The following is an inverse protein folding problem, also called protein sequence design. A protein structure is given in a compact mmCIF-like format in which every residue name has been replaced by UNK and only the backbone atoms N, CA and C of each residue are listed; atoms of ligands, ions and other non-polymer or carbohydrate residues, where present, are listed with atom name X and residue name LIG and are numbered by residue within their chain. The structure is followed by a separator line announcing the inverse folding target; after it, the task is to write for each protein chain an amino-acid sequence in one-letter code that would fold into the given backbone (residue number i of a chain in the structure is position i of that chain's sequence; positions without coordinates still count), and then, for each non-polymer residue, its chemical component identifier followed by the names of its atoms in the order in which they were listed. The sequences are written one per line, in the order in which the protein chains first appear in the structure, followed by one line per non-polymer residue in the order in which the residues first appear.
data_IF_801698059158
#
_entry.id   IF_801698059158
#
_cell.length_a   1.000
_cell.length_b   1.000
_cell.length_c   1.000
_cell.angle_alpha   90.00
_cell.angle_beta   90.00
_cell.angle_gamma   90.00
#
_symmetry.space_group_name_H-M   'P 1'
#
loop_
_entity.id
_entity.type
_entity.pdbx_description
1 polymer ?
#
# COMPACT_ATOMS: atom_id res chain seq x y z
N UNK A 1 12.65 -5.57 11.88
CA UNK A 1 11.21 -4.87 10.95
C UNK A 1 11.50 -3.81 10.36
N UNK A 2 10.68 -3.50 9.09
CA UNK A 2 10.71 -2.04 8.63
C UNK A 2 9.37 -1.67 9.03
N UNK A 3 9.57 -0.27 9.59
CA UNK A 3 8.59 0.56 10.42
C UNK A 3 8.42 1.97 9.90
N UNK A 4 7.60 2.50 9.16
CA UNK A 4 7.18 3.50 8.59
C UNK A 4 6.02 4.14 8.58
N UNK A 5 5.86 5.63 8.26
CA UNK A 5 4.39 6.01 8.07
C UNK A 5 4.23 7.02 6.84
N UNK A 6 3.40 7.43 6.31
CA UNK A 6 3.03 8.36 5.04
C UNK A 6 3.41 9.69 5.42
N UNK A 7 4.77 10.05 4.36
CA UNK A 7 5.51 11.26 4.66
C UNK A 7 5.31 12.22 3.08
N UNK A 8 5.24 13.08 3.20
CA UNK A 8 5.15 14.61 2.52
C UNK A 8 6.05 14.37 1.42
N UNK A 9 6.18 13.96 0.17
CA UNK A 9 6.96 14.32 -1.09
C UNK A 9 7.48 15.98 -1.41
N UNK A 10 6.95 16.92 -0.63
CA UNK A 10 6.78 18.34 -0.74
C UNK A 10 8.53 18.60 -1.03
N UNK A 11 9.35 17.89 0.14
CA UNK A 11 10.42 18.38 0.30
C UNK A 11 11.71 17.84 -0.85
N UNK A 12 10.97 16.64 -1.79
CA UNK A 12 11.53 15.95 -2.53
C UNK A 12 12.54 14.46 -1.88
N UNK A 13 13.10 14.21 -2.60
CA UNK A 13 12.99 12.29 -1.91
C UNK A 13 14.23 11.82 -1.08
N UNK A 14 15.02 13.39 -0.94
CA UNK A 14 16.15 13.25 0.18
C UNK A 14 15.64 13.20 1.65
N UNK A 15 14.71 14.49 1.51
CA UNK A 15 14.02 15.17 2.79
C UNK A 15 13.31 14.04 3.29
N UNK A 16 12.70 13.37 2.48
CA UNK A 16 11.75 11.80 3.25
C UNK A 16 12.57 11.30 3.72
N UNK A 17 13.73 10.88 3.07
CA UNK A 17 14.68 10.25 4.05
C UNK A 17 15.21 10.67 5.59
N UNK A 18 15.26 11.87 5.43
CA UNK A 18 15.70 12.66 6.38
C UNK A 18 14.22 12.83 7.50
N UNK A 19 13.02 12.88 7.33
CA UNK A 19 12.34 12.98 8.16
C UNK A 19 11.67 11.57 8.90
N UNK A 20 12.50 10.39 7.57
CA UNK A 20 11.94 9.62 8.14
C UNK A 20 13.06 8.88 9.50
N UNK A 21 14.17 9.22 8.98
CA UNK A 21 15.64 8.88 10.27
C UNK A 21 14.95 9.77 11.24
N UNK A 22 14.78 11.03 11.81
CA UNK A 22 13.73 11.62 12.61
C UNK A 22 13.49 11.34 13.51
N UNK A 23 12.37 10.47 12.81
CA UNK A 23 10.83 9.77 13.60
C UNK A 23 11.74 8.64 13.91
N UNK A 24 13.18 7.88 13.68
CA UNK A 24 12.83 6.37 13.81
C UNK A 24 12.27 5.48 12.89
N UNK A 25 12.06 6.05 11.69
CA UNK A 25 11.72 5.14 10.58
C UNK A 25 12.49 4.40 9.81
N UNK A 26 12.44 3.41 9.35
CA UNK A 26 13.31 2.56 8.79
C UNK A 26 12.53 2.18 7.29
N UNK A 27 11.94 2.62 6.85
CA UNK A 27 11.10 2.48 5.68
C UNK A 27 9.87 3.56 5.55
N UNK A 28 8.90 3.76 4.37
CA UNK A 28 7.92 5.35 4.49
C UNK A 28 7.05 4.83 3.11
N UNK A 29 6.07 5.04 3.19
CA UNK A 29 5.03 5.38 1.96
C UNK A 29 4.96 7.05 1.69
N UNK A 30 4.69 7.34 0.41
CA UNK A 30 4.78 8.49 0.01
C UNK A 30 3.67 8.47 -1.47
N UNK A 31 3.07 9.56 -1.43
CA UNK A 31 2.57 9.80 -3.19
C UNK A 31 3.61 10.29 -4.11
N UNK A 32 3.46 9.74 -5.19
CA UNK A 32 4.29 10.19 -6.05
C UNK A 32 3.73 11.31 -7.18
N UNK A 33 2.44 11.78 -6.84
CA UNK A 33 1.68 13.10 -7.10
C UNK A 33 0.72 13.47 -6.46
N UNK A 34 -0.17 14.84 -6.55
CA UNK A 34 -0.47 15.45 -5.33
C UNK A 34 -1.47 14.28 -5.08
N UNK A 35 -2.35 13.65 -4.04
CA UNK A 35 -3.44 12.44 -4.09
C UNK A 35 -4.64 12.81 -4.20
N UNK A 36 -5.01 13.89 -4.22
CA UNK A 36 -6.43 14.96 -4.43
C UNK A 36 -5.80 15.54 -6.21
N UNK A 37 -5.31 15.15 -7.23
CA UNK A 37 -5.15 15.76 -7.96
C UNK A 37 -3.68 14.80 -9.01
N UNK A 38 -4.03 15.66 -10.23
CA UNK A 38 -2.88 14.64 -11.40
C UNK A 38 -1.58 15.01 -11.06
N UNK A 39 -1.34 16.43 -10.77
CA UNK A 39 -0.23 17.04 -10.97
C UNK A 39 0.96 16.25 -10.29
N UNK A 40 2.48 15.90 -10.99
CA UNK A 40 3.56 15.16 -10.57
C UNK A 40 4.74 16.33 -10.20
N UNK A 41 5.32 16.60 -9.48
CA UNK A 41 6.70 17.21 -9.38
C UNK A 41 7.50 17.09 -10.57
N UNK A 42 8.14 18.11 -10.83
CA UNK A 42 9.60 17.87 -11.61
C UNK A 42 10.39 16.77 -11.52
N UNK A 43 10.77 15.60 -12.04
CA UNK A 43 12.00 14.99 -11.47
C UNK A 43 12.98 15.76 -10.89
N UNK A 44 13.74 15.27 -10.07
CA UNK A 44 15.14 15.55 -9.28
C UNK A 44 15.93 14.66 -9.57
N UNK A 45 16.75 13.89 -10.65
CA UNK A 45 17.67 12.56 -10.52
C UNK A 45 19.28 12.97 -9.59
N UNK A 46 19.13 14.22 -9.23
CA UNK A 46 20.68 14.52 -8.47
C UNK A 46 19.95 14.09 -6.53
N UNK A 47 18.36 14.41 -6.73
CA UNK A 47 17.67 14.19 -5.42
C UNK A 47 17.32 13.01 -5.27
N UNK A 48 17.04 12.31 -6.48
CA UNK A 48 16.89 11.08 -6.29
C UNK A 48 18.01 9.84 -6.05
N UNK A 49 19.08 10.50 -6.57
CA UNK A 49 20.66 9.15 -6.41
C UNK A 49 21.02 9.29 -4.80
N UNK A 50 20.84 11.06 -4.54
CA UNK A 50 21.38 11.24 -2.80
C UNK A 50 19.55 10.61 -1.90
N UNK A 51 19.23 10.12 -2.54
CA UNK A 51 18.33 9.35 -1.47
C UNK A 51 18.40 8.15 -1.61
N UNK A 52 18.34 7.53 -2.69
CA UNK A 52 19.08 5.78 -2.85
C UNK A 52 20.81 5.77 -1.83
N UNK A 53 22.18 7.07 -1.77
CA UNK A 53 22.87 6.85 -1.25
C UNK A 53 22.41 6.87 0.07
N UNK A 54 21.35 7.76 0.60
CA UNK A 54 21.15 7.33 2.08
C UNK A 54 20.10 6.31 2.52
N UNK A 55 19.35 5.80 1.81
CA UNK A 55 18.48 4.53 1.40
C UNK A 55 19.38 3.40 2.49
N UNK A 56 20.75 3.48 1.56
CA UNK A 56 21.33 2.20 1.26
C UNK A 56 22.69 2.31 3.13
N UNK A 57 22.97 3.67 3.09
CA UNK A 57 23.92 3.45 3.94
C UNK A 57 23.26 3.70 5.55
N UNK A 58 21.79 4.14 5.76
CA UNK A 58 21.07 3.64 6.78
C UNK A 58 20.29 2.36 6.86
N UNK A 59 20.73 1.01 5.88
CA UNK A 59 20.03 0.47 5.96
C UNK A 59 18.08 -0.09 6.08
N UNK A 60 17.98 0.71 5.26
CA UNK A 60 16.08 1.10 4.59
C UNK A 60 15.72 -0.55 4.05
N UNK A 61 14.70 -0.23 4.46
CA UNK A 61 13.84 -1.72 4.13
C UNK A 61 13.11 -1.05 2.69
N UNK A 62 12.42 -1.39 1.57
CA UNK A 62 11.69 -1.69 0.19
C UNK A 62 10.82 -0.35 0.96
N UNK A 63 10.66 1.22 0.35
CA UNK A 63 9.78 2.22 0.16
C UNK A 63 8.10 1.49 -0.38
N UNK A 64 7.28 2.29 0.41
CA UNK A 64 6.04 1.90 -0.85
C UNK A 64 5.25 3.01 -1.18
N UNK A 65 5.77 3.07 -2.33
CA UNK A 65 5.09 4.43 -3.06
C UNK A 65 3.54 4.52 -3.34
N UNK A 66 2.73 5.38 -3.25
CA UNK A 66 1.11 5.32 -3.25
C UNK A 66 0.53 5.88 -4.23
N UNK A 67 -0.11 5.33 -5.10
CA UNK A 67 -1.08 5.69 -6.39
C UNK A 67 -1.90 7.33 -5.87
N UNK A 68 -2.04 8.11 -6.32
CA UNK A 68 -3.12 9.12 -5.99
C UNK A 68 -4.16 8.42 -6.13
N UNK A 69 -5.24 8.83 -5.02
CA UNK A 69 -6.87 8.51 -4.87
C UNK A 69 -7.74 9.14 -5.78
N UNK A 70 -7.45 9.56 -6.53
CA UNK A 70 -8.11 10.07 -8.37
C UNK A 70 -7.98 8.72 -9.14
N UNK A 71 -6.91 8.39 -9.07
CA UNK A 71 -6.64 7.34 -9.90
C UNK A 71 -8.07 5.92 -9.71
N UNK A 72 -8.41 6.01 -10.68
CA UNK A 72 -9.23 4.98 -10.77
C UNK A 72 -9.38 4.06 -12.59
N UNK A 73 -8.84 3.10 -11.91
CA UNK A 73 -8.11 2.37 -13.26
C UNK A 73 -9.56 1.22 -13.53
N UNK A 74 -10.94 1.59 -12.91
CA UNK A 74 -12.20 0.16 -13.76
C UNK A 74 -12.86 1.34 -13.66
N UNK A 75 -12.87 2.78 -13.46
CA UNK A 75 -14.20 3.76 -13.51
C UNK A 75 -14.85 3.18 -14.98
N UNK A 76 -16.27 3.47 -15.30
CA UNK A 76 -17.31 3.61 -16.37
C UNK A 76 -16.27 4.17 -17.39
N UNK A 77 -16.06 5.98 -16.96
CA UNK A 77 -15.97 6.83 -17.77
C UNK A 77 -14.47 6.16 -19.08
N UNK A 78 -14.79 6.22 -20.10
CA UNK A 78 -13.29 5.61 -20.76
C UNK A 78 -12.52 7.03 -20.89
N UNK A 79 -12.67 7.73 -20.95
CA UNK A 79 -11.50 8.82 -20.87
C UNK A 79 -10.57 8.96 -19.55
N UNK A 80 -11.63 8.88 -18.37
CA UNK A 80 -11.08 9.28 -17.40
C UNK A 80 -10.12 7.53 -16.96
N UNK A 81 -10.37 6.60 -16.76
CA UNK A 81 -9.63 5.07 -17.18
C UNK A 81 -8.33 5.45 -17.58
N UNK A 82 -8.65 5.76 -19.17
CA UNK A 82 -7.17 5.84 -20.34
C UNK A 82 -6.44 7.38 -19.29
N UNK A 83 -7.09 7.93 -18.90
CA UNK A 83 -6.61 9.17 -17.68
C UNK A 83 -5.74 8.56 -16.60
N UNK A 84 -6.09 7.46 -16.14
CA UNK A 84 -5.80 6.59 -15.19
C UNK A 84 -4.52 5.58 -15.68
N UNK A 85 -4.74 5.04 -16.45
CA UNK A 85 -3.80 4.20 -17.26
C UNK A 85 -2.08 4.89 -17.47
N UNK A 86 -2.47 5.54 -17.96
CA UNK A 86 -1.48 7.02 -18.00
C UNK A 86 -0.73 7.76 -16.75
N UNK A 87 -1.61 7.85 -15.82
CA UNK A 87 -1.07 8.35 -14.23
C UNK A 87 0.11 7.28 -13.86
N UNK A 88 -0.57 5.43 -14.13
CA UNK A 88 0.31 4.69 -14.03
C UNK A 88 1.20 4.08 -14.54
N UNK A 89 1.48 4.34 -15.31
CA UNK A 89 2.64 4.27 -16.62
C UNK A 89 3.66 5.41 -15.92
N UNK A 90 3.33 6.62 -15.77
CA UNK A 90 4.02 7.99 -15.54
C UNK A 90 4.64 7.65 -14.33
N UNK A 91 3.82 7.26 -13.21
CA UNK A 91 4.55 6.85 -11.81
C UNK A 91 5.49 5.69 -11.73
N UNK A 92 4.77 4.59 -12.27
CA UNK A 92 6.28 3.46 -12.61
C UNK A 92 7.48 3.91 -13.52
N UNK A 93 7.08 5.16 -14.07
CA UNK A 93 8.25 5.36 -14.54
C UNK A 93 9.60 6.29 -13.81
N UNK A 94 8.46 7.15 -12.53
CA UNK A 94 9.32 7.86 -11.89
C UNK A 94 9.81 7.49 -11.11
N UNK A 95 9.25 6.16 -10.34
CA UNK A 95 9.52 5.05 -9.17
C UNK A 95 10.79 4.35 -10.08
N UNK A 96 11.32 4.24 -11.26
CA UNK A 96 12.31 3.45 -11.52
C UNK A 96 13.78 4.51 -11.25
N UNK A 97 13.43 5.73 -10.98
CA UNK A 97 14.96 6.83 -10.53
C UNK A 97 14.99 6.12 -8.50
N UNK A 98 14.16 5.25 -8.10
CA UNK A 98 13.81 4.70 -6.79
C UNK A 98 13.83 3.13 -6.62
N UNK A 99 14.76 2.68 -7.17
CA UNK A 99 15.21 0.77 -7.85
C UNK A 99 14.72 -0.30 -6.44
N UNK A 100 14.04 -1.12 -6.67
CA UNK A 100 14.31 -2.36 -5.78
C UNK A 100 12.61 -1.86 -4.61
N UNK A 101 12.26 -0.66 -5.34
CA UNK A 101 10.69 -0.23 -4.07
C UNK A 101 9.36 -1.06 -5.04
N UNK A 102 8.14 -0.48 -3.93
CA UNK A 102 7.45 -0.91 -4.50
C UNK A 102 6.19 0.99 -4.61
N UNK A 103 5.38 0.16 -5.75
CA UNK A 103 4.30 1.01 -6.08
C UNK A 103 2.96 0.32 -5.62
N UNK A 104 2.24 0.84 -4.55
CA UNK A 104 0.78 0.13 -4.33
C UNK A 104 -0.13 1.49 -4.74
N UNK A 105 -1.27 0.41 -4.94
CA UNK A 105 -2.25 1.78 -5.18
C UNK A 105 -3.90 0.63 -4.79
N UNK A 106 -4.74 1.81 -4.85
CA UNK A 106 -6.11 1.30 -4.48
C UNK A 106 -6.84 0.27 -5.72
N UNK A 107 -6.86 -0.45 -6.18
CA UNK A 107 -7.69 -1.25 -7.20
C UNK A 107 -8.62 0.01 -8.07
N UNK A 108 -9.84 0.46 -7.47
CA UNK A 108 -10.48 1.38 -7.50
C UNK A 108 -12.14 1.05 -7.39
N UNK A 109 -12.90 1.64 -8.02
CA UNK A 109 -14.30 1.16 -7.84
C UNK A 109 -15.22 1.43 -9.60
N UNK A 110 -16.05 -0.18 -9.94
CA UNK A 110 -16.04 -0.54 -11.06
C UNK A 110 -17.92 0.72 -11.47
N UNK A 111 -17.83 1.19 -10.24
CA UNK A 111 -19.31 2.28 -10.24
C UNK A 111 -20.35 2.12 -11.07
N UNK A 112 -20.70 0.39 -10.55
CA UNK A 112 -22.17 0.14 -11.71
C UNK A 112 -21.55 -1.44 -12.99
N UNK A 113 -20.40 -1.12 -13.33
CA UNK A 113 -20.53 -1.64 -14.17
C UNK A 113 -20.21 -3.21 -14.31
N UNK A 114 -19.91 -3.93 -12.60
CA UNK A 114 -19.79 -4.86 -12.41
C UNK A 114 -18.23 -5.47 -12.02
N UNK A 115 -17.68 -6.67 -11.42
CA UNK A 115 -16.79 -6.16 -10.41
C UNK A 115 -15.74 -7.19 -11.71
N UNK A 116 -16.83 -8.15 -12.47
CA UNK A 116 -15.90 -8.71 -13.46
C UNK A 116 -15.17 -7.74 -14.23
N UNK A 117 -16.26 -6.55 -14.57
CA UNK A 117 -15.32 -5.83 -16.07
C UNK A 117 -14.30 -5.30 -15.33
N UNK A 118 -14.78 -4.27 -14.05
CA UNK A 118 -13.20 -3.88 -12.97
C UNK A 118 -12.31 -4.25 -13.16
N UNK A 119 -12.13 -5.73 -12.73
CA UNK A 119 -10.65 -6.62 -12.63
C UNK A 119 -10.59 -6.72 -14.38
N UNK A 120 -11.18 -6.59 -15.68
CA UNK A 120 -10.96 -6.71 -16.80
C UNK A 120 -10.03 -5.87 -17.05
N UNK A 121 -10.51 -4.37 -16.52
CA UNK A 121 -9.78 -2.96 -17.17
C UNK A 121 -8.98 -2.34 -16.48
N UNK A 122 -8.35 -3.68 -14.94
CA UNK A 122 -7.01 -2.64 -13.56
C UNK A 122 -6.27 -3.80 -14.95
N UNK A 123 -6.68 -5.19 -14.71
CA UNK A 123 -5.63 -5.69 -15.74
C UNK A 123 -5.34 -5.50 -16.90
N UNK A 124 -5.94 -5.02 -17.67
CA UNK A 124 -5.58 -4.24 -18.94
C UNK A 124 -4.65 -2.89 -18.71
N UNK A 125 -4.82 -2.42 -17.93
CA UNK A 125 -4.03 -1.08 -17.52
C UNK A 125 -2.70 -1.60 -17.18
N UNK A 126 -2.60 -2.71 -16.08
CA UNK A 126 -1.71 -3.32 -15.53
C UNK A 126 -0.57 -3.39 -16.97
N UNK A 127 -1.03 -4.76 -17.70
CA UNK A 127 -0.46 -5.41 -18.55
C UNK A 127 0.39 -4.02 -19.35
N UNK A 128 -0.36 -2.94 -19.86
CA UNK A 128 0.20 -2.05 -20.61
C UNK A 128 1.40 -1.68 -19.53
N UNK A 129 1.11 -1.15 -18.38
CA UNK A 129 2.50 -0.53 -17.67
C UNK A 129 3.47 -1.05 -17.59
N UNK A 130 3.40 -2.55 -17.37
CA UNK A 130 4.24 -3.64 -16.64
C UNK A 130 5.26 -3.91 -18.32
N UNK A 131 4.50 -3.19 -19.53
CA UNK A 131 5.39 -3.77 -20.62
C UNK A 131 6.60 -3.64 -20.62
N UNK A 132 7.16 -2.37 -19.73
CA UNK A 132 8.19 -1.16 -19.73
C UNK A 132 8.51 -2.39 -18.30
N UNK A 133 10.13 -2.62 -18.54
CA UNK A 133 10.71 -3.47 -17.20
C UNK A 133 11.44 -2.49 -16.29
N UNK A 134 10.18 -1.66 -15.49
CA UNK A 134 10.96 -0.87 -14.31
C UNK A 134 11.27 -1.92 -13.14
N UNK A 135 12.17 -0.93 -12.20
CA UNK A 135 12.94 -1.89 -11.22
C UNK A 135 11.58 -1.93 -10.31
N UNK A 136 10.43 -1.99 -10.24
CA UNK A 136 9.47 -1.60 -9.33
C UNK A 136 8.39 -2.42 -9.27
N UNK A 137 8.35 -3.13 -8.07
CA UNK A 137 7.03 -4.20 -8.05
C UNK A 137 6.14 -3.32 -7.72
N UNK A 138 4.99 -3.72 -8.65
CA UNK A 138 3.00 -3.05 -8.26
C UNK A 138 2.43 -4.22 -7.62
N UNK A 139 2.20 -3.48 -6.50
CA UNK A 139 1.25 -3.92 -5.18
C UNK A 139 -0.57 -3.19 -5.34
N UNK A 140 -1.11 -4.23 -5.20
CA UNK A 140 -2.95 -4.04 -5.07
C UNK A 140 -2.88 -4.22 -3.65
N UNK A 141 -3.72 -3.19 -3.31
CA UNK A 141 -4.13 -2.74 -1.99
C UNK A 141 -5.11 -3.76 -2.14
N UNK A 142 -5.77 -4.13 -0.44
CA UNK A 142 -7.09 -4.99 -0.01
C UNK A 142 -7.71 -3.56 0.59
N UNK A 143 -8.76 -3.45 -0.04
CA UNK A 143 -9.80 -2.82 0.13
C UNK A 143 -10.99 -3.41 1.27
N UNK A 144 -11.62 -2.34 1.86
CA UNK A 144 -12.98 -2.80 2.64
C UNK A 144 -13.99 -3.17 2.13
N UNK A 145 -14.17 -3.38 0.28
CA UNK A 145 -15.23 -3.53 0.29
C UNK A 145 -16.40 -2.04 0.65
N UNK A 146 -15.87 -1.18 0.17
CA UNK A 146 -17.09 0.03 0.11
C UNK A 146 -17.24 0.24 -0.85
N UNK A 147 -19.04 0.15 -0.97
CA UNK A 147 -19.62 0.51 -2.03
C UNK A 147 -19.42 -0.73 -3.41
N UNK A 148 -18.85 0.29 -4.80
CA UNK A 148 -18.29 -0.56 -5.81
C UNK A 148 -16.75 -0.87 -5.83
N UNK A 149 -15.92 -0.68 -4.55
CA UNK A 149 -14.76 -0.98 -4.59
C UNK A 149 -14.65 -2.31 -5.18
N UNK A 150 -12.89 -2.59 -6.13
CA UNK A 150 -12.31 -3.78 -6.10
C UNK A 150 -11.36 -3.99 -5.33
N UNK A 151 -11.20 -5.51 -5.03
CA UNK A 151 -10.30 -5.38 -3.80
C UNK A 151 -10.95 -5.71 -3.04
N UNK A 152 -12.19 -6.01 -2.17
CA UNK A 152 -12.76 -6.29 -1.26
C UNK A 152 -12.62 -7.78 -0.78
N UNK A 153 -12.36 -8.30 -1.47
CA UNK A 153 -11.90 -10.12 -1.39
C UNK A 153 -10.55 -10.30 -2.06
N UNK A 154 -9.88 -11.54 -1.58
CA UNK A 154 -8.59 -11.80 -1.69
C UNK A 154 -8.77 -12.56 -2.85
N UNK A 155 -9.90 -12.97 -3.36
CA UNK A 155 -10.58 -13.61 -5.06
C UNK A 155 -10.57 -12.47 -5.75
N UNK A 156 -10.67 -11.60 -5.67
CA UNK A 156 -10.73 -10.23 -6.62
C UNK A 156 -9.35 -10.03 -7.05
N UNK A 157 -8.28 -9.53 -6.16
CA UNK A 157 -7.34 -9.05 -5.80
C UNK A 157 -6.17 -11.10 -7.14
N UNK A 158 -6.72 -12.04 -6.56
CA UNK A 158 -6.25 -12.97 -7.52
C UNK A 158 -6.40 -13.25 -8.97
N UNK A 159 -7.71 -12.66 -9.07
CA UNK A 159 -8.50 -12.29 -10.55
C UNK A 159 -7.85 -11.48 -10.85
N UNK A 160 -7.16 -10.12 -10.76
CA UNK A 160 -6.65 -9.32 -11.10
C UNK A 160 -5.39 -9.52 -11.57
N UNK A 161 -4.06 -10.55 -10.57
CA UNK A 161 -2.79 -10.86 -11.02
C UNK A 161 -2.94 -12.18 -11.54
N UNK A 162 -3.99 -12.90 -11.95
CA UNK A 162 -3.98 -14.31 -12.77
C UNK A 162 -4.07 -13.58 -14.12
N UNK A 163 -5.12 -12.94 -14.53
CA UNK A 163 -5.76 -11.57 -16.08
C UNK A 163 -4.36 -11.41 -16.10
N UNK A 164 -3.54 -10.15 -15.45
CA UNK A 164 -2.08 -9.69 -15.87
C UNK A 164 -0.97 -10.79 -15.88
N UNK A 165 -0.77 -11.69 -15.26
CA UNK A 165 0.05 -12.94 -15.79
C UNK A 165 1.80 -12.70 -15.20
N UNK A 166 1.65 -11.49 -14.65
CA UNK A 166 3.04 -11.22 -14.10
C UNK A 166 3.28 -11.44 -13.00
N UNK A 167 4.94 -11.68 -12.41
CA UNK A 167 5.00 -12.18 -11.06
C UNK A 167 5.31 -10.41 -10.71
N UNK A 168 5.90 -9.77 -11.01
CA UNK A 168 6.05 -8.11 -10.56
C UNK A 168 4.74 -7.54 -10.39
N UNK A 169 3.75 -8.23 -9.57
CA UNK A 169 2.49 -7.89 -8.86
C UNK A 169 2.30 -8.49 -7.86
N UNK A 170 1.94 -8.26 -6.78
CA UNK A 170 1.82 -8.40 -5.50
C UNK A 170 0.71 -7.74 -4.55
N UNK A 171 0.82 -7.75 -3.23
CA UNK A 171 -0.25 -7.32 -2.16
C UNK A 171 0.26 -6.33 -1.33
N UNK A 172 -0.41 -5.45 -1.21
CA UNK A 172 -0.35 -4.73 -0.11
C UNK A 172 -1.50 -5.33 1.26
N UNK A 173 -1.31 -5.58 1.89
CA UNK A 173 -2.65 -5.56 3.04
C UNK A 173 -2.41 -4.78 3.93
N UNK A 174 -3.97 -4.11 3.90
CA UNK A 174 -4.39 -3.23 5.06
C UNK A 174 -5.11 -3.52 6.15
N UNK A 175 -4.65 -3.55 7.40
CA UNK A 175 -5.80 -3.78 8.56
C UNK A 175 -6.85 -3.25 9.03
N UNK A 176 -6.78 -2.22 8.57
CA UNK A 176 -7.99 -1.91 8.69
C UNK A 176 -8.78 -2.25 7.45
N UNK A 177 -8.54 -2.34 6.31
CA UNK A 177 -9.41 -2.48 4.93
C UNK A 177 -9.80 -3.88 5.59
N UNK A 178 -8.86 -5.15 5.56
CA UNK A 178 -9.23 -6.14 5.45
C UNK A 178 -10.32 -6.43 6.64
N UNK A 179 -10.44 -6.17 8.14
CA UNK A 179 -10.99 -5.80 9.02
C UNK A 179 -12.17 -5.63 9.03
N UNK A 180 -12.31 -4.25 8.12
CA UNK A 180 -14.14 -3.46 7.61
C UNK A 180 -14.33 -4.15 7.19
N UNK A 181 -13.75 -5.13 5.65
CA UNK A 181 -13.82 -6.34 4.51
C UNK A 181 -14.29 -7.29 5.12
N UNK A 182 -14.38 -7.42 6.70
CA UNK A 182 -14.94 -8.78 6.98
C UNK A 182 -13.75 -9.97 7.20
N UNK A 183 -12.46 -10.11 7.00
CA UNK A 183 -11.68 -10.62 7.56
C UNK A 183 -11.30 -10.45 9.40
N UNK A 184 -11.63 -11.24 9.67
CA UNK A 184 -11.35 -11.22 11.31
C UNK A 184 -9.82 -11.47 11.55
N UNK A 185 -9.09 -10.68 11.55
CA UNK A 185 -7.71 -10.05 11.78
C UNK A 185 -7.65 -9.95 13.48
N UNK A 186 -8.60 -9.81 14.20
CA UNK A 186 -8.41 -9.63 15.74
C UNK A 186 -8.52 -11.30 16.31
N UNK A 187 -10.04 -11.96 15.79
CA UNK A 187 -10.15 -13.43 16.55
C UNK A 187 -9.21 -14.16 15.90
N UNK A 188 -9.06 -13.94 14.64
CA UNK A 188 -8.09 -15.15 14.12
C UNK A 188 -7.04 -14.87 12.88
N UNK A 189 -6.21 -14.31 13.16
CA UNK A 189 -5.02 -13.63 12.39
C UNK A 189 -4.33 -14.98 11.46
N UNK A 190 -4.40 -16.23 12.16
CA UNK A 190 -3.89 -17.38 11.21
C UNK A 190 -4.81 -18.01 10.42
N UNK A 191 -5.95 -17.93 10.66
CA UNK A 191 -7.05 -18.40 9.98
C UNK A 191 -7.21 -17.93 8.42
N UNK A 192 -6.90 -15.93 8.66
CA UNK A 192 -7.02 -14.99 7.53
C UNK A 192 -5.76 -15.12 6.72
N UNK A 193 -4.43 -15.34 7.10
CA UNK A 193 -3.43 -15.35 6.40
C UNK A 193 -3.20 -16.80 5.97
N UNK A 194 -3.81 -18.25 6.63
CA UNK A 194 -3.87 -19.06 5.49
C UNK A 194 -5.08 -19.33 4.32
N UNK A 195 -6.03 -18.37 4.51
CA UNK A 195 -6.89 -17.71 3.55
C UNK A 195 -6.19 -17.22 2.53
N UNK A 196 -5.33 -16.10 2.68
CA UNK A 196 -4.21 -15.16 2.11
C UNK A 196 -4.08 -15.83 0.86
N UNK A 197 -2.87 -17.19 1.86
CA UNK A 197 -2.12 -18.35 1.36
C UNK A 197 -2.62 -19.29 0.44
N UNK A 198 -3.95 -19.32 0.53
CA UNK A 198 -4.57 -20.90 -0.11
C UNK A 198 -5.14 -19.80 -1.57
N UNK A 199 -5.49 -18.89 -1.21
CA UNK A 199 -6.21 -17.89 -2.37
C UNK A 199 -5.18 -17.06 -3.77
N UNK A 200 -4.43 -16.64 -2.73
CA UNK A 200 -3.23 -15.53 -3.80
C UNK A 200 -1.45 -16.40 -3.92
N UNK A 201 -1.34 -16.38 -2.13
CA UNK A 201 0.09 -17.18 -1.68
C UNK A 201 0.76 -15.85 -0.88
N UNK A 202 1.43 -16.60 0.20
CA UNK A 202 1.92 -15.44 0.73
C UNK A 202 3.12 -14.88 0.36
N UNK A 203 4.11 -15.75 -0.34
CA UNK A 203 4.79 -14.71 -1.54
C UNK A 203 4.80 -13.89 -2.19
N UNK A 204 3.35 -13.50 -2.75
CA UNK A 204 2.85 -12.14 -2.78
C UNK A 204 2.25 -11.10 -2.05
N UNK A 205 2.63 -11.09 -0.91
CA UNK A 205 2.20 -10.16 0.50
C UNK A 205 3.53 -9.67 0.50
N UNK A 206 3.37 -8.63 -0.30
CA UNK A 206 4.48 -7.74 -0.02
C UNK A 206 4.99 -6.25 1.07
N UNK A 207 3.82 -6.27 1.28
CA UNK A 207 3.51 -4.77 2.10
C UNK A 207 3.01 -5.01 3.27
N UNK A 208 2.72 -4.33 4.16
CA UNK A 208 1.63 -3.99 4.73
C UNK A 208 1.19 -2.49 5.19
N UNK A 209 0.62 -2.43 5.10
CA UNK A 209 -0.47 -0.78 5.80
C UNK A 209 -1.08 -1.38 7.43
N UNK A 210 -0.77 -0.62 8.55
CA UNK A 210 -0.99 -1.17 9.72
C UNK A 210 -1.71 -0.02 10.05
N UNK A 211 -2.56 0.07 10.11
CA UNK A 211 -4.03 1.20 10.50
C UNK A 211 -4.78 0.09 11.51
N UNK A 212 -5.14 0.85 12.59
CA UNK A 212 -6.38 0.55 13.39
C UNK A 212 -7.71 1.26 12.93
N UNK A 213 -8.57 0.59 12.85
CA UNK A 213 -10.26 1.11 12.46
C UNK A 213 -11.28 1.62 13.57
N UNK A 214 -11.69 2.57 12.95
CA UNK A 214 -12.49 3.48 13.80
C UNK A 214 -13.96 2.86 13.90
N UNK A 215 -13.97 1.76 12.98
CA UNK A 215 -15.77 0.99 12.67
C UNK A 215 -15.56 -0.47 13.35
N UNK A 216 -16.80 -0.92 13.76
CA UNK A 216 -16.76 -2.49 14.02
C UNK A 216 -16.52 -3.27 12.79
N UNK A 217 -16.40 -4.69 13.08
CA UNK A 217 -15.87 -5.46 12.07
C UNK A 217 -16.49 -5.74 11.03
N UNK A 218 -16.50 -6.22 9.47
CA UNK A 218 -17.23 -6.09 8.45
C UNK A 218 -17.79 -4.88 8.33
N UNK A 219 -17.88 -3.65 8.62
CA UNK A 219 -18.69 -2.40 8.10
C UNK A 219 -18.51 -1.68 7.07
N UNK A 220 -17.41 -2.10 6.33
CA UNK A 220 -17.30 -1.85 4.93
C UNK A 220 -17.26 -0.42 4.52
N UNK A 221 -16.51 0.33 5.50
CA UNK A 221 -16.22 1.70 5.76
C UNK A 221 -15.19 2.30 5.24
N UNK A 222 -13.43 1.88 5.63
CA UNK A 222 -12.25 2.43 5.68
C UNK A 222 -12.37 3.70 6.42
N UNK A 223 -11.86 3.56 7.74
CA UNK A 223 -11.46 4.93 8.28
C UNK A 223 -10.47 4.65 9.35
N UNK A 224 -9.21 4.97 8.80
CA UNK A 224 -8.02 4.84 10.06
C UNK A 224 -8.62 5.17 11.46
N UNK A 225 -7.95 4.57 12.32
CA UNK A 225 -7.46 5.52 13.26
C UNK A 225 -6.21 5.31 14.30
N UNK A 226 -5.99 5.88 15.63
CA UNK A 226 -4.16 5.74 15.90
C UNK A 226 -4.28 4.44 16.35
N UNK A 227 -3.33 3.73 16.54
CA UNK A 227 -3.14 2.24 17.01
C UNK A 227 -3.22 1.84 18.67
N UNK A 228 -4.46 1.06 19.02
CA UNK A 228 -4.88 0.56 20.48
C UNK A 228 -5.81 2.22 20.52
N UNK A 229 -6.72 2.99 19.37
CA UNK A 229 -7.64 3.25 20.06
C UNK A 229 -8.99 3.37 18.90
N UNK A 230 -8.47 2.19 18.14
CA UNK A 230 -9.81 1.31 17.38
C UNK A 230 -10.41 0.30 18.05
N UNK A 231 -10.54 -0.51 16.87
CA UNK A 231 -11.62 -1.93 17.18
C UNK A 231 -10.47 -2.88 17.09
N UNK A 232 -9.69 -2.58 16.50
CA UNK A 232 -8.62 -4.14 16.41
C UNK A 232 -7.77 -4.09 17.57
N UNK A 233 -6.86 -3.10 18.27
CA UNK A 233 -6.51 -3.24 20.18
C UNK A 233 -5.03 -3.52 20.00
N UNK A 234 -4.16 -3.05 20.43
CA UNK A 234 -2.76 -3.61 20.69
C UNK A 234 -2.06 -4.74 20.48
N UNK A 235 -2.77 -5.55 20.90
CA UNK A 235 -2.39 -6.95 21.06
C UNK A 235 -2.65 -7.87 19.27
N UNK A 236 -3.78 -7.24 18.60
CA UNK A 236 -3.66 -7.70 17.10
C UNK A 236 -2.32 -7.19 16.44
N UNK A 237 -1.84 -6.01 17.26
CA UNK A 237 -0.51 -5.34 16.12
C UNK A 237 0.25 -5.80 16.70
N UNK A 238 0.78 -6.59 18.02
CA UNK A 238 1.26 -7.09 18.83
C UNK A 238 1.52 -8.65 18.43
N UNK A 239 0.23 -9.21 17.54
CA UNK A 239 0.23 -10.55 16.59
C UNK A 239 1.21 -10.32 15.61
N UNK A 240 0.99 -9.32 14.86
CA UNK A 240 0.87 -9.11 13.76
C UNK A 240 2.36 -8.91 13.40
N UNK A 241 3.22 -7.87 14.03
CA UNK A 241 4.82 -7.90 14.51
C UNK A 241 5.27 -8.50 14.65
N UNK A 242 4.98 -9.70 15.37
CA UNK A 242 5.77 -11.12 15.66
C UNK A 242 5.27 -12.21 14.71
N UNK A 243 4.58 -12.34 13.86
CA UNK A 243 4.02 -13.41 13.05
C UNK A 243 5.14 -13.41 11.86
N UNK A 244 5.14 -15.18 11.67
CA UNK A 244 7.01 -15.20 10.84
C UNK A 244 6.75 -15.08 9.14
N UNK A 245 5.30 -14.84 9.13
CA UNK A 245 5.10 -14.46 7.75
C UNK A 245 4.58 -13.04 7.36
N UNK A 246 4.65 -11.87 7.81
CA UNK A 246 4.43 -10.83 8.15
C UNK A 246 5.98 -10.16 8.45
N UNK A 247 7.27 -11.32 8.96
CA UNK A 247 8.64 -10.48 9.91
C UNK A 247 9.49 -9.16 9.21
N UNK A 248 9.30 -10.08 7.65
CA UNK A 248 10.37 -9.18 6.83
C UNK A 248 9.96 -7.82 5.85
N UNK A 249 8.18 -7.97 6.21
CA UNK A 249 7.82 -7.16 5.05
C UNK A 249 7.46 -5.62 5.56
N UNK A 250 7.81 -4.28 4.52
CA UNK A 250 7.45 -2.91 5.29
C UNK A 250 6.16 -2.99 6.16
N UNK A 251 6.29 -2.16 7.34
CA UNK A 251 4.87 -1.99 8.01
C UNK A 251 4.67 -0.45 7.65
N UNK A 252 3.93 0.07 7.13
CA UNK A 252 3.70 1.91 6.90
C UNK A 252 1.88 2.26 7.70
N UNK A 253 2.26 3.13 9.16
CA UNK A 253 1.40 3.98 9.17
C UNK A 253 0.39 4.55 8.23
N UNK A 254 -0.63 5.00 8.26
CA UNK A 254 -1.61 5.56 7.61
C UNK A 254 -2.83 6.28 8.62
N UNK A 255 -2.44 6.21 9.79
CA UNK A 255 -3.35 6.95 11.11
C UNK A 255 -3.13 8.09 10.92
N UNK A 256 -4.37 8.59 11.53
CA UNK A 256 -4.30 10.11 11.45
C UNK A 256 -4.09 10.67 12.45
N UNK A 257 -1.98 10.22 12.11
CA UNK A 257 -1.42 11.32 13.03
C UNK A 257 -0.49 12.12 12.35
N UNK A 258 0.49 13.34 13.37
CA UNK A 258 1.33 14.29 12.64
C UNK A 258 2.23 13.69 13.05
N UNK A 259 3.96 14.04 12.60
CA UNK A 259 5.04 13.31 12.77
C UNK A 259 5.24 12.75 14.40
N UNK A 260 4.94 13.51 15.07
CA UNK A 260 5.67 13.51 17.07
C UNK A 260 4.78 11.98 17.10
N UNK A 261 3.21 11.98 16.57
CA UNK A 261 2.37 10.66 16.83
C UNK A 261 2.74 9.46 15.95
N UNK A 262 3.48 9.69 14.35
CA UNK A 262 3.63 8.53 14.12
C UNK A 262 5.55 7.92 14.57
N UNK A 263 5.96 8.58 15.18
CA UNK A 263 7.39 8.57 15.44
C UNK A 263 6.58 7.67 17.36
N UNK A 264 6.04 7.68 18.07
CA UNK A 264 5.55 7.42 18.95
C UNK A 264 5.06 5.48 18.60
N UNK A 265 4.11 5.69 17.54
CA UNK A 265 3.59 4.37 17.04
C UNK A 265 4.85 3.93 16.39
N UNK A 266 5.97 4.15 15.50
CA UNK A 266 6.87 3.42 15.65
C UNK A 266 7.62 2.89 16.58
N UNK A 267 7.54 3.69 17.83
CA UNK A 267 8.55 3.47 18.89
C UNK A 267 7.40 2.25 19.83
N UNK A 268 6.39 2.23 19.74
CA UNK A 268 5.14 1.58 20.36
C UNK A 268 5.66 -0.06 19.71
N UNK A 269 5.37 0.04 17.90
CA UNK A 269 5.18 -1.03 16.99
C UNK A 269 7.01 -2.07 17.47
N UNK A 270 7.98 -1.08 17.96
CA UNK A 270 9.17 -1.46 18.32
C UNK A 270 9.28 -2.28 19.41
N UNK A 271 8.84 -1.73 20.34
CA UNK A 271 8.57 -2.25 21.75
C UNK A 271 7.71 -3.57 21.79
N UNK A 272 6.78 -4.13 20.72
CA UNK A 272 5.98 -5.14 20.58
C UNK A 272 7.42 -6.57 19.80
N UNK A 273 8.11 -6.18 19.36
CA UNK A 273 9.71 -7.28 18.73
C UNK A 273 9.62 -8.19 20.31
N UNK A 274 9.69 -9.27 19.77
CA UNK A 274 10.12 -10.41 20.90
C UNK A 274 11.27 -11.25 20.18
#
# INVERSE_FOLDING_TARGET
MFFGCHLSATGGNAAMVKTALSIGANTFAFFTRNPRGSKAKKEDPADAAKAVSMLEENGFGPLVAHGAYTMNLCTADPEARAFAAEVLEDDLRRMAALPGNFYNFHPGSHVGQGTEAGIEYIAAALKNALRHDYPVKVLLETMAGKGSEVGGRFEELKAIMDAVGSSNVGVCLDTCHVYDGGYDIVGDLDGVLQEFDRVIGLERLCALHVNDSKNPFASHKDRHECLGSGSLGLETFRAIVNHPALKDKPMILETPNELPGYQREIELLRGMEI
#
